data_IF_355379509149
#
_entry.id   IF_355379509149
#
_cell.length_a   1.000
_cell.length_b   1.000
_cell.length_c   1.000
_cell.angle_alpha   90.00
_cell.angle_beta   90.00
_cell.angle_gamma   90.00
#
_symmetry.space_group_name_H-M   'P 1'
#
loop_
_entity.id
_entity.type
_entity.pdbx_description
1 polymer ?
#
# COMPACT_ATOMS: atom_id res chain seq x y z
N UNK A 1 -45.87 11.46 -0.57
CA UNK A 1 -45.79 10.32 0.03
C UNK A 1 -46.76 9.01 0.28
N UNK A 2 -46.94 7.70 -0.99
CA UNK A 2 -48.19 7.30 -0.96
C UNK A 2 -47.95 6.20 0.20
N UNK A 3 -49.39 6.28 0.82
CA UNK A 3 -49.87 5.37 2.07
C UNK A 3 -49.33 4.14 1.33
N UNK A 4 -48.95 2.99 2.07
CA UNK A 4 -48.77 1.79 1.79
C UNK A 4 -49.96 1.16 2.31
N UNK A 5 -50.88 0.67 1.54
CA UNK A 5 -52.45 -0.38 1.62
C UNK A 5 -52.47 -1.10 2.62
N UNK A 6 -52.85 -0.63 3.55
CA UNK A 6 -53.42 -1.35 4.54
C UNK A 6 -53.24 -3.03 4.84
N UNK A 7 -53.30 -3.45 3.85
CA UNK A 7 -53.58 -5.02 3.43
C UNK A 7 -51.62 -5.63 3.63
N UNK A 8 -51.05 -4.34 2.52
CA UNK A 8 -49.56 -5.12 2.87
C UNK A 8 -48.61 -4.85 4.58
N UNK A 9 -49.17 -3.77 5.19
CA UNK A 9 -49.17 -3.76 6.38
C UNK A 9 -49.08 -4.75 7.30
N UNK A 10 -50.58 -5.24 6.84
CA UNK A 10 -50.82 -6.70 7.77
C UNK A 10 -50.09 -7.60 7.34
N UNK A 11 -49.87 -8.12 6.23
CA UNK A 11 -49.14 -8.86 5.40
C UNK A 11 -47.79 -8.66 6.09
N UNK A 12 -46.95 -7.44 6.06
CA UNK A 12 -45.45 -7.40 6.38
C UNK A 12 -45.56 -7.88 8.06
N UNK A 13 -46.89 -7.22 8.69
CA UNK A 13 -46.77 -7.72 10.16
C UNK A 13 -46.58 -9.25 10.38
N UNK A 14 -47.60 -10.40 10.10
CA UNK A 14 -47.45 -11.28 10.11
C UNK A 14 -46.61 -12.46 9.39
N UNK A 15 -45.88 -11.94 8.34
CA UNK A 15 -44.54 -12.67 7.89
C UNK A 15 -43.84 -11.90 8.92
N UNK A 16 -43.54 -11.30 9.33
CA UNK A 16 -42.39 -11.23 10.75
C UNK A 16 -42.59 -11.64 11.67
N UNK A 17 -44.00 -11.96 12.39
CA UNK A 17 -44.46 -12.79 13.45
C UNK A 17 -43.71 -14.06 13.35
N UNK A 18 -44.29 -14.77 12.09
CA UNK A 18 -43.74 -16.00 11.52
C UNK A 18 -42.44 -16.43 11.89
N UNK A 19 -41.93 -15.45 11.07
CA UNK A 19 -40.21 -15.34 10.91
C UNK A 19 -39.54 -15.55 12.13
N UNK A 20 -39.89 -14.55 13.44
CA UNK A 20 -39.69 -14.97 14.69
C UNK A 20 -40.03 -15.68 15.08
N UNK A 21 -41.14 -16.56 15.41
CA UNK A 21 -41.36 -17.79 15.93
C UNK A 21 -40.39 -18.80 15.12
N UNK A 22 -40.56 -18.88 13.85
CA UNK A 22 -39.38 -20.03 13.21
C UNK A 22 -37.95 -19.92 13.86
N UNK A 23 -37.63 -18.76 14.00
CA UNK A 23 -36.12 -18.35 13.63
C UNK A 23 -36.23 -19.00 15.95
N UNK A 24 -36.87 -18.44 16.67
CA UNK A 24 -36.90 -19.02 18.53
C UNK A 24 -37.06 -20.64 18.01
N UNK A 25 -37.77 -21.37 17.47
CA UNK A 25 -38.31 -22.67 17.63
C UNK A 25 -36.70 -23.39 17.13
N UNK A 26 -35.90 -22.70 16.18
CA UNK A 26 -34.97 -23.15 15.41
C UNK A 26 -33.87 -23.09 16.58
N UNK A 27 -33.69 -21.69 17.30
CA UNK A 27 -32.55 -21.66 18.82
C UNK A 27 -31.75 -21.05 17.62
N UNK A 28 -31.89 -19.89 16.81
CA UNK A 28 -31.55 -18.92 15.77
C UNK A 28 -31.01 -17.43 16.64
N UNK A 29 -32.18 -17.47 17.52
CA UNK A 29 -32.51 -16.59 18.74
C UNK A 29 -31.55 -16.53 20.04
N UNK A 30 -30.74 -15.48 20.34
CA UNK A 30 -29.70 -15.32 21.16
C UNK A 30 -31.02 -16.05 22.59
N UNK A 31 -30.67 -16.36 23.35
CA UNK A 31 -31.63 -16.97 24.74
C UNK A 31 -31.03 -15.61 25.62
N UNK A 32 -32.54 -14.92 25.86
CA UNK A 32 -32.29 -13.41 26.21
C UNK A 32 -32.67 -13.97 27.78
N UNK A 33 -31.48 -14.71 28.56
CA UNK A 33 -32.28 -15.00 30.19
C UNK A 33 -30.64 -14.29 30.67
N UNK A 34 -31.13 -12.56 30.86
CA UNK A 34 -31.00 -11.95 32.24
C UNK A 34 -29.70 -12.14 32.47
N UNK A 35 -28.63 -12.34 32.22
CA UNK A 35 -27.21 -12.68 32.48
C UNK A 35 -26.68 -11.46 31.80
N UNK A 36 -26.63 -10.25 32.25
CA UNK A 36 -25.48 -9.61 31.98
C UNK A 36 -24.03 -9.93 32.33
N UNK A 37 -23.33 -10.62 31.04
CA UNK A 37 -21.69 -10.68 31.74
C UNK A 37 -21.36 -9.20 31.56
N UNK A 38 -20.59 -9.83 33.09
CA UNK A 38 -19.66 -8.01 33.21
C UNK A 38 -18.51 -7.68 32.52
N UNK A 39 -18.66 -7.28 31.40
CA UNK A 39 -17.91 -7.14 30.44
C UNK A 39 -16.53 -6.85 31.15
N UNK A 40 -15.82 -7.86 31.15
CA UNK A 40 -14.53 -7.14 31.39
C UNK A 40 -13.37 -7.14 30.69
N UNK A 41 -13.89 -5.76 29.97
CA UNK A 41 -12.91 -4.65 29.50
C UNK A 41 -11.45 -4.63 29.87
N UNK A 42 -11.01 -5.61 30.53
CA UNK A 42 -9.72 -4.92 31.57
C UNK A 42 -8.59 -5.26 30.70
N UNK A 43 -9.14 -6.34 30.38
CA UNK A 43 -7.37 -7.63 29.54
C UNK A 43 -7.01 -6.56 27.67
N UNK A 44 -8.01 -6.34 27.33
CA UNK A 44 -7.55 -6.39 25.67
C UNK A 44 -6.95 -4.47 26.12
N UNK A 45 -7.48 -3.66 26.97
CA UNK A 45 -6.38 -2.19 27.12
C UNK A 45 -5.37 -2.05 27.89
N UNK A 46 -5.36 -3.14 28.76
CA UNK A 46 -3.82 -3.53 29.14
C UNK A 46 -2.83 -4.03 28.06
N UNK A 47 -3.05 -4.68 27.44
CA UNK A 47 -2.29 -5.55 26.06
C UNK A 47 -1.93 -4.35 25.01
N UNK A 48 -2.84 -3.55 24.30
CA UNK A 48 -2.63 -2.99 23.70
C UNK A 48 -1.60 -1.41 24.21
N UNK A 49 -1.38 -1.46 25.54
CA UNK A 49 -0.91 -0.30 26.13
C UNK A 49 0.78 -0.48 26.19
N UNK A 50 0.59 -1.87 26.53
CA UNK A 50 1.80 -2.70 26.29
C UNK A 50 2.98 -2.85 25.68
N UNK A 51 1.79 -3.17 24.22
CA UNK A 51 2.70 -3.05 23.15
C UNK A 51 2.81 -1.48 21.83
N UNK A 52 2.22 -0.75 22.54
CA UNK A 52 2.70 1.07 22.13
C UNK A 52 3.55 1.32 22.95
N UNK A 53 3.41 0.68 24.43
CA UNK A 53 4.91 1.31 24.84
C UNK A 53 5.99 0.52 24.88
N UNK A 54 5.90 -0.54 24.30
CA UNK A 54 7.10 -1.49 23.22
C UNK A 54 7.89 -0.88 22.19
N UNK A 55 6.62 -0.95 21.24
CA UNK A 55 6.96 0.05 19.95
C UNK A 55 7.98 1.87 20.15
N UNK A 56 7.21 2.20 20.77
CA UNK A 56 7.92 3.63 22.24
C UNK A 56 9.21 3.46 22.41
N UNK A 57 9.88 2.33 23.03
CA UNK A 57 11.12 2.04 23.31
C UNK A 57 12.12 1.77 22.44
N UNK A 58 11.64 0.49 21.42
CA UNK A 58 12.18 0.57 20.42
C UNK A 58 12.64 1.60 19.34
N UNK A 59 11.59 2.50 18.81
CA UNK A 59 11.31 3.46 18.40
C UNK A 59 13.14 4.30 19.12
N UNK A 60 12.56 4.61 20.20
CA UNK A 60 13.85 5.56 20.82
C UNK A 60 14.91 4.79 21.19
N UNK A 61 15.18 4.06 20.76
CA UNK A 61 16.39 3.14 21.01
C UNK A 61 17.37 3.01 19.66
N UNK A 62 16.22 3.26 18.43
CA UNK A 62 16.78 3.28 17.48
C UNK A 62 17.27 4.83 16.75
N UNK A 63 16.39 5.70 17.69
CA UNK A 63 16.82 7.09 17.04
C UNK A 63 18.16 7.39 18.31
N UNK A 64 18.40 6.84 19.40
CA UNK A 64 19.42 7.13 20.55
C UNK A 64 20.48 6.67 19.91
N UNK A 65 20.53 5.14 18.76
CA UNK A 65 21.63 4.57 18.44
C UNK A 65 22.12 5.44 16.74
N UNK A 66 21.39 6.47 16.25
CA UNK A 66 21.52 7.07 15.21
C UNK A 66 22.37 8.45 15.28
N UNK A 67 22.87 8.58 16.65
CA UNK A 67 23.67 9.21 17.06
C UNK A 67 23.96 10.91 17.00
N UNK A 68 22.44 11.32 16.19
CA UNK A 68 22.68 13.10 15.77
C UNK A 68 22.87 13.55 16.36
N UNK A 69 24.11 13.98 16.33
CA UNK A 69 24.73 15.38 17.31
C UNK A 69 24.04 17.20 16.95
N UNK A 70 23.90 16.76 15.53
CA UNK A 70 22.84 17.95 15.24
C UNK A 70 21.69 17.86 14.41
N UNK A 71 20.44 17.27 15.49
CA UNK A 71 19.44 17.28 14.55
C UNK A 71 18.75 18.27 13.47
N UNK A 72 18.58 17.63 12.60
CA UNK A 72 17.99 19.03 11.77
C UNK A 72 16.74 19.80 11.87
N UNK A 73 17.05 20.90 12.39
CA UNK A 73 15.57 21.93 12.83
C UNK A 73 14.46 21.94 11.84
N UNK A 74 13.13 21.59 12.14
CA UNK A 74 11.49 21.45 11.22
C UNK A 74 12.12 23.16 10.60
N UNK A 75 12.41 23.99 10.99
CA UNK A 75 12.73 25.35 10.61
C UNK A 75 14.31 25.06 9.27
N UNK A 76 15.04 24.31 9.32
CA UNK A 76 15.99 24.31 8.44
C UNK A 76 15.91 22.75 7.18
N UNK A 77 14.94 22.36 7.60
CA UNK A 77 14.41 20.83 7.06
C UNK A 77 13.35 21.82 5.73
N UNK A 78 12.39 22.66 6.13
CA UNK A 78 11.48 23.60 5.66
C UNK A 78 12.13 24.61 4.29
N UNK A 79 13.38 25.15 4.75
CA UNK A 79 14.18 26.04 3.74
C UNK A 79 15.65 25.40 3.62
N UNK A 80 15.84 23.98 3.54
CA UNK A 80 17.27 23.22 2.79
C UNK A 80 17.11 23.46 1.61
N UNK A 81 16.09 23.95 0.40
CA UNK A 81 16.90 24.70 -0.54
C UNK A 81 16.83 25.67 -0.77
N UNK A 82 16.80 26.79 0.12
CA UNK A 82 17.18 27.84 0.39
C UNK A 82 18.69 28.05 0.25
N UNK A 83 19.20 27.30 1.26
CA UNK A 83 20.25 27.06 2.21
C UNK A 83 21.87 26.47 0.72
N UNK A 84 21.13 25.89 -0.48
CA UNK A 84 21.89 25.66 -1.29
C UNK A 84 21.84 26.54 -2.17
N UNK A 85 23.17 27.57 -2.66
CA UNK A 85 23.05 28.12 -3.47
C UNK A 85 23.47 27.49 -5.13
N UNK A 86 22.07 27.49 -5.46
CA UNK A 86 22.17 27.06 -7.01
C UNK A 86 22.78 28.19 -7.69
N UNK A 87 24.15 28.05 -7.52
CA UNK A 87 25.20 28.84 -8.37
C UNK A 87 24.81 28.52 -9.89
N UNK A 88 23.26 29.36 -10.18
CA UNK A 88 22.95 29.55 -11.69
C UNK A 88 24.50 29.18 -12.74
N UNK A 89 24.70 28.27 -13.13
CA UNK A 89 25.55 27.98 -14.11
C UNK A 89 25.48 28.81 -15.37
N UNK A 90 26.37 29.72 -15.29
CA UNK A 90 26.12 31.23 -16.44
C UNK A 90 26.01 29.96 -18.14
N UNK A 91 25.44 30.73 -18.63
CA UNK A 91 24.80 30.26 -20.57
C UNK A 91 26.54 29.71 -21.10
N UNK A 92 27.68 30.53 -20.98
CA UNK A 92 28.90 30.06 -21.01
C UNK A 92 29.79 29.00 -20.58
N UNK A 93 29.36 28.43 -19.34
CA UNK A 93 29.68 27.59 -18.37
C UNK A 93 29.18 26.32 -18.87
N UNK A 94 27.68 26.37 -19.29
CA UNK A 94 27.10 24.90 -19.83
C UNK A 94 27.54 25.10 -21.01
N UNK A 95 27.83 25.80 -21.90
CA UNK A 95 28.51 25.60 -23.25
C UNK A 95 29.84 25.02 -22.95
N UNK A 96 30.76 25.41 -22.29
CA UNK A 96 32.06 24.70 -22.44
C UNK A 96 32.22 23.09 -21.79
N UNK A 97 30.71 23.01 -20.58
CA UNK A 97 30.95 21.69 -20.43
C UNK A 97 30.41 20.51 -21.16
N UNK A 98 29.35 21.27 -22.74
CA UNK A 98 29.14 20.57 -23.69
C UNK A 98 30.62 20.45 -24.63
N UNK A 99 30.62 21.37 -24.66
CA UNK A 99 32.06 21.78 -26.03
C UNK A 99 33.30 20.63 -25.26
N UNK A 100 33.57 20.40 -23.88
CA UNK A 100 34.71 19.76 -23.14
C UNK A 100 34.26 18.52 -23.18
N UNK A 101 33.43 17.86 -23.04
CA UNK A 101 32.56 16.70 -23.18
C UNK A 101 33.05 16.40 -24.51
N UNK A 102 32.50 16.54 -25.62
CA UNK A 102 32.87 16.42 -27.28
C UNK A 102 34.18 15.78 -27.57
N UNK A 103 35.13 17.17 -27.15
CA UNK A 103 36.32 16.95 -27.28
C UNK A 103 37.47 16.13 -26.71
N UNK A 104 36.53 15.18 -25.36
CA UNK A 104 37.25 14.20 -24.97
C UNK A 104 36.46 12.86 -24.90
N UNK A 105 36.38 12.74 -26.55
CA UNK A 105 35.42 11.53 -26.73
C UNK A 105 36.62 10.26 -26.57
N UNK A 106 37.21 10.19 -25.74
CA UNK A 106 38.02 8.78 -25.34
C UNK A 106 38.05 8.71 -23.86
N UNK A 107 36.18 9.08 -23.23
CA UNK A 107 36.14 8.66 -21.87
C UNK A 107 35.37 7.73 -21.46
N UNK A 108 35.45 6.29 -21.11
CA UNK A 108 34.62 5.60 -20.85
C UNK A 108 33.75 6.11 -20.14
N UNK A 109 32.58 5.22 -20.64
CA UNK A 109 31.54 6.11 -19.18
C UNK A 109 31.51 5.52 -18.22
N UNK A 110 31.97 7.11 -17.58
CA UNK A 110 31.42 6.85 -15.64
C UNK A 110 30.08 6.31 -15.15
N UNK A 111 30.18 4.69 -15.35
CA UNK A 111 29.13 4.18 -14.62
C UNK A 111 28.17 4.31 -13.28
N UNK A 112 28.81 5.95 -13.17
CA UNK A 112 28.25 6.31 -12.16
C UNK A 112 26.76 7.12 -11.65
N UNK A 113 26.03 5.97 -12.04
CA UNK A 113 24.39 6.50 -11.40
C UNK A 113 23.40 5.80 -12.34
N UNK A 114 23.74 4.45 -13.06
CA UNK A 114 22.34 3.84 -12.90
C UNK A 114 22.35 3.35 -11.75
N UNK A 115 21.35 4.09 -10.62
CA UNK A 115 20.97 3.49 -9.24
C UNK A 115 20.43 2.35 -9.97
N UNK A 116 20.90 1.13 -9.64
CA UNK A 116 20.24 -0.32 -9.98
C UNK A 116 19.11 -0.06 -8.91
N UNK A 117 17.80 0.08 -9.21
CA UNK A 117 16.97 0.24 -8.85
C UNK A 117 16.40 -1.38 -9.25
N UNK A 118 16.96 -2.48 -7.90
CA UNK A 118 16.51 -3.55 -8.01
C UNK A 118 15.03 -3.43 -7.72
N UNK A 119 13.59 -3.41 -8.55
CA UNK A 119 12.40 -3.66 -8.72
C UNK A 119 12.53 -4.92 -8.65
N UNK A 120 11.59 -5.24 -7.05
CA UNK A 120 11.25 -6.59 -6.88
C UNK A 120 10.35 -6.95 -7.52
N UNK A 121 9.64 -8.12 -7.96
CA UNK A 121 9.16 -8.70 -8.36
C UNK A 121 7.24 -8.54 -8.05
N UNK A 122 7.36 -8.34 -6.45
CA UNK A 122 6.08 -7.68 -6.04
C UNK A 122 5.87 -6.71 -5.85
N UNK A 123 6.76 -5.84 -5.85
CA UNK A 123 6.72 -4.74 -6.52
C UNK A 123 6.23 -4.06 -7.86
N UNK A 124 6.59 -4.72 -8.90
CA UNK A 124 6.31 -4.69 -9.52
C UNK A 124 5.18 -4.65 -10.32
N UNK A 125 4.50 -6.11 -9.83
CA UNK A 125 3.12 -6.45 -9.61
C UNK A 125 1.90 -5.11 -9.27
N UNK A 126 2.68 -5.14 -8.13
CA UNK A 126 1.37 -3.95 -7.50
C UNK A 126 1.56 -2.91 -8.02
N UNK A 127 2.77 -2.37 -8.44
CA UNK A 127 2.67 -0.61 -9.36
C UNK A 127 1.92 -0.96 -11.12
N UNK A 128 2.23 -2.51 -11.27
CA UNK A 128 1.39 -2.95 -12.48
C UNK A 128 -0.17 -2.82 -12.12
N UNK A 129 -0.90 -3.25 -10.72
CA UNK A 129 -2.37 -3.62 -10.78
C UNK A 129 -2.44 -2.53 -10.95
N UNK A 130 -2.11 -0.93 -10.16
CA UNK A 130 -2.28 0.35 -10.01
C UNK A 130 -2.70 0.89 -11.59
N UNK A 131 -1.78 0.55 -12.30
CA UNK A 131 -1.94 1.04 -13.66
C UNK A 131 -3.52 0.57 -14.64
N UNK A 132 -3.40 -0.89 -14.23
CA UNK A 132 -4.16 -1.89 -14.74
C UNK A 132 -5.98 -0.80 -14.16
N UNK A 133 -5.75 -0.36 -13.35
CA UNK A 133 -6.77 0.00 -11.98
C UNK A 133 -7.19 0.99 -12.92
N UNK A 134 -6.00 1.91 -13.23
CA UNK A 134 -6.74 3.63 -13.81
C UNK A 134 -7.10 3.24 -14.96
N UNK A 135 -6.89 2.43 -15.91
CA UNK A 135 -7.42 2.44 -17.31
C UNK A 135 -8.68 1.88 -17.22
N UNK A 136 -8.91 1.11 -15.88
CA UNK A 136 -10.66 0.25 -16.13
C UNK A 136 -11.41 1.80 -15.61
N UNK A 137 -10.67 2.57 -15.27
CA UNK A 137 -11.66 3.84 -14.70
C UNK A 137 -11.53 5.07 -14.88
N UNK A 138 -11.40 5.07 -16.32
CA UNK A 138 -10.95 6.31 -17.28
C UNK A 138 -12.00 6.95 -17.27
N UNK A 139 -11.99 8.56 -17.14
CA UNK A 139 -13.19 9.41 -17.83
C UNK A 139 -13.28 8.95 -19.00
N UNK A 140 -14.69 9.48 -19.29
CA UNK A 140 -15.05 8.94 -20.75
C UNK A 140 -14.34 9.71 -22.17
N UNK A 141 -13.24 10.85 -21.82
CA UNK A 141 -12.77 11.60 -22.58
C UNK A 141 -11.50 10.83 -23.41
N UNK A 142 -10.74 9.71 -22.27
CA UNK A 142 -9.53 9.09 -23.04
C UNK A 142 -10.10 7.84 -23.45
N UNK A 143 -9.81 7.36 -24.52
CA UNK A 143 -10.07 5.80 -25.32
C UNK A 143 -9.05 4.71 -24.74
N UNK A 144 -8.65 4.21 -24.20
CA UNK A 144 -7.88 2.85 -24.47
C UNK A 144 -8.40 1.90 -25.17
N UNK A 145 -7.35 1.82 -26.37
CA UNK A 145 -7.47 0.30 -27.08
C UNK A 145 -7.62 -1.04 -26.05
N UNK A 146 -8.28 -1.86 -26.44
CA UNK A 146 -8.77 -3.23 -25.78
C UNK A 146 -7.17 -3.85 -26.14
N UNK A 147 -6.47 -3.63 -27.08
CA UNK A 147 -5.28 -4.41 -27.23
C UNK A 147 -3.99 -3.89 -26.29
N UNK A 148 -4.24 -2.80 -25.73
CA UNK A 148 -3.13 -2.09 -24.53
C UNK A 148 -3.69 -2.46 -22.94
N UNK A 149 -4.97 -2.85 -22.98
CA UNK A 149 -5.62 -3.39 -21.71
C UNK A 149 -4.93 -5.27 -21.50
N UNK A 150 -4.96 -5.56 -23.07
CA UNK A 150 -4.66 -6.97 -23.00
C UNK A 150 -3.15 -7.73 -22.98
N UNK A 151 -2.46 -6.54 -23.17
CA UNK A 151 -0.97 -6.25 -23.04
C UNK A 151 -0.50 -6.21 -22.22
N UNK A 152 -1.21 -5.20 -21.13
CA UNK A 152 -0.92 -5.33 -20.00
C UNK A 152 -1.12 -6.15 -18.95
N UNK A 153 -2.61 -6.91 -19.36
CA UNK A 153 -3.29 -8.57 -18.18
C UNK A 153 -2.08 -9.17 -18.34
N UNK A 154 -1.11 -9.58 -19.59
CA UNK A 154 -0.58 -10.81 -20.32
C UNK A 154 0.90 -10.13 -19.16
N UNK A 155 1.27 -9.18 -19.38
CA UNK A 155 2.16 -8.82 -18.44
C UNK A 155 1.74 -8.78 -16.97
N UNK A 156 1.28 -9.05 -16.19
CA UNK A 156 0.52 -9.08 -15.30
C UNK A 156 1.11 -10.62 -14.63
N UNK A 157 0.23 -11.63 -15.50
CA UNK A 157 -0.09 -13.29 -15.51
C UNK A 157 1.63 -13.34 -15.87
N UNK A 158 2.45 -12.90 -16.53
CA UNK A 158 3.77 -13.44 -16.78
C UNK A 158 4.83 -13.27 -15.63
N UNK A 159 4.36 -11.95 -14.50
CA UNK A 159 5.22 -11.15 -13.39
C UNK A 159 4.90 -12.60 -12.32
N UNK A 160 3.54 -12.64 -12.36
CA UNK A 160 2.94 -13.17 -11.36
C UNK A 160 3.49 -14.94 -11.01
N UNK A 161 3.48 -15.30 -12.38
CA UNK A 161 4.16 -16.85 -12.78
C UNK A 161 5.54 -16.90 -12.63
N UNK A 162 6.22 -15.54 -12.44
CA UNK A 162 7.59 -15.97 -12.26
C UNK A 162 7.36 -15.78 -10.60
N UNK A 163 6.78 -14.69 -9.58
CA UNK A 163 7.19 -14.83 -8.45
C UNK A 163 6.40 -16.37 -8.02
N UNK A 164 5.95 -17.39 -8.63
CA UNK A 164 5.30 -18.07 -8.21
C UNK A 164 6.35 -19.62 -8.51
N UNK A 165 6.99 -19.45 -9.80
CA UNK A 165 8.20 -20.24 -9.82
C UNK A 165 9.24 -19.93 -9.09
N UNK A 166 9.82 -19.09 -8.60
CA UNK A 166 11.05 -18.26 -7.84
C UNK A 166 10.37 -19.14 -6.37
N UNK A 167 9.27 -18.78 -5.50
CA UNK A 167 8.82 -19.67 -4.50
C UNK A 167 8.78 -21.17 -4.66
N UNK A 168 9.05 -21.91 -5.36
CA UNK A 168 8.74 -22.91 -5.78
C UNK A 168 10.64 -23.29 -5.81
N UNK A 169 11.10 -22.63 -6.43
CA UNK A 169 13.12 -22.95 -6.43
C UNK A 169 13.20 -22.58 -5.12
N UNK A 170 13.01 -21.49 -4.63
CA UNK A 170 13.48 -21.12 -3.14
C UNK A 170 13.14 -22.41 -2.67
N UNK A 171 11.94 -22.94 -2.97
CA UNK A 171 11.37 -24.20 -1.58
C UNK A 171 12.35 -25.70 -1.74
N UNK A 172 12.22 -26.13 -3.07
CA UNK A 172 13.01 -27.11 -3.32
C UNK A 172 14.27 -26.85 -3.40
N UNK A 173 15.11 -25.81 -3.25
CA UNK A 173 16.80 -25.67 -2.86
C UNK A 173 16.75 -26.10 -1.52
N UNK A 174 15.63 -25.13 -0.49
CA UNK A 174 15.91 -25.64 1.27
C UNK A 174 15.70 -26.74 1.24
N UNK A 175 14.97 -27.60 0.92
CA UNK A 175 14.84 -28.92 1.02
C UNK A 175 16.12 -30.01 0.54
N UNK A 176 17.08 -29.41 -0.58
CA UNK A 176 18.09 -30.13 -1.36
C UNK A 176 18.98 -29.80 -0.71
N UNK A 177 19.31 -29.01 0.15
CA UNK A 177 20.25 -28.38 1.40
C UNK A 177 20.24 -29.63 2.80
N UNK A 178 19.06 -29.99 3.40
CA UNK A 178 18.77 -30.85 4.64
C UNK A 178 19.08 -32.40 3.64
#
# INVERSE_FOLDING_TARGET
MPVLSTALRKLLVANKVETYDLAQESGILPDFEGNNPEEDDSDWNQNINDDINRITLELQEMIDELNLQDPITAERFIHIDDEIPIELLSDEEIIAAIISRLENDDIKEDDKSETNISIFNKEALSSLEKVVRYFKNLPDNILVDFTELKILNALKSKINKQIQDNAKQTTLDSFMQH
#
